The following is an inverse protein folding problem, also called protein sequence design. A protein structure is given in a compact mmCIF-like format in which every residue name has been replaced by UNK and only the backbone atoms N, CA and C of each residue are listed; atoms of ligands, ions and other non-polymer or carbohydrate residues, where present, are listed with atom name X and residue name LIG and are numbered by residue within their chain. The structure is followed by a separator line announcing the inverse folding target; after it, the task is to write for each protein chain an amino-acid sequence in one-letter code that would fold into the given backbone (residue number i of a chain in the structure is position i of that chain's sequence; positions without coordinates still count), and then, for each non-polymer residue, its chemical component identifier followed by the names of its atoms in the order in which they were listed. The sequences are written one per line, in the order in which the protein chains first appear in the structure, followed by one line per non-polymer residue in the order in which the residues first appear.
data_IF_616850900919
#
_entry.id   IF_616850900919
#
_cell.length_a   1.000
_cell.length_b   1.000
_cell.length_c   1.000
_cell.angle_alpha   90.00
_cell.angle_beta   90.00
_cell.angle_gamma   90.00
#
_symmetry.space_group_name_H-M   'P 1'
#
loop_
_entity.id
_entity.type
_entity.pdbx_description
1 polymer ?
#
# COMPACT_ATOMS: atom_id res chain seq x y z
N UNK A 1 21.70 -87.50 8.28
CA UNK A 1 21.33 -86.65 9.38
C UNK A 1 21.21 -84.52 8.93
N UNK A 2 20.19 -84.10 9.07
CA UNK A 2 19.78 -83.33 8.88
C UNK A 2 20.12 -82.34 10.00
N UNK A 3 21.08 -81.57 10.18
CA UNK A 3 21.43 -80.26 11.25
C UNK A 3 20.24 -79.67 11.49
N UNK A 4 19.60 -79.63 12.52
CA UNK A 4 18.78 -78.41 13.18
C UNK A 4 18.96 -77.52 13.60
N UNK A 5 18.69 -76.16 12.88
CA UNK A 5 19.66 -74.77 13.26
C UNK A 5 18.87 -75.00 14.61
N UNK A 6 20.42 -74.31 15.70
CA UNK A 6 20.06 -74.32 17.16
C UNK A 6 19.00 -73.10 17.27
N UNK A 7 18.25 -72.80 18.11
CA UNK A 7 16.76 -72.27 18.79
C UNK A 7 17.26 -70.62 18.61
N UNK A 8 18.79 -70.50 19.35
CA UNK A 8 19.22 -69.19 19.06
C UNK A 8 19.14 -68.63 17.35
N UNK A 9 19.41 -69.27 16.67
CA UNK A 9 19.79 -68.73 15.16
C UNK A 9 18.61 -68.52 14.54
N UNK A 10 17.00 -69.07 15.11
CA UNK A 10 16.14 -69.20 14.50
C UNK A 10 15.43 -67.33 15.19
N UNK A 11 16.03 -67.16 16.58
CA UNK A 11 15.33 -66.45 17.12
C UNK A 11 16.13 -65.24 16.35
N UNK A 12 17.64 -64.87 16.07
CA UNK A 12 18.25 -64.17 15.74
C UNK A 12 17.52 -63.71 13.97
N UNK A 13 16.93 -64.80 13.10
CA UNK A 13 16.90 -64.82 12.03
C UNK A 13 15.40 -63.57 12.14
N UNK A 14 14.56 -63.98 13.34
CA UNK A 14 13.12 -63.30 13.43
C UNK A 14 13.87 -61.68 13.74
N UNK A 15 14.43 -61.68 14.88
CA UNK A 15 14.78 -60.09 14.64
C UNK A 15 15.22 -59.32 13.49
N UNK A 16 15.94 -59.87 12.76
CA UNK A 16 16.59 -59.27 11.91
C UNK A 16 15.76 -59.04 10.79
N UNK A 17 14.31 -60.18 10.78
CA UNK A 17 13.77 -60.17 9.37
C UNK A 17 12.05 -58.67 10.18
N UNK A 18 12.52 -58.49 11.57
CA UNK A 18 11.62 -57.32 11.76
C UNK A 18 12.52 -55.94 12.05
N UNK A 19 13.76 -56.15 12.26
CA UNK A 19 14.31 -54.88 11.96
C UNK A 19 14.49 -54.01 10.45
N UNK A 20 14.43 -55.49 9.49
CA UNK A 20 14.50 -55.39 8.00
C UNK A 20 12.93 -54.48 7.44
N UNK A 21 11.75 -55.07 8.25
CA UNK A 21 10.58 -54.62 7.63
C UNK A 21 10.18 -53.25 8.73
N UNK A 22 10.82 -52.82 9.35
CA UNK A 22 10.42 -51.82 10.88
C UNK A 22 11.09 -50.94 9.95
N UNK A 23 12.48 -50.93 9.50
CA UNK A 23 13.01 -49.82 8.50
C UNK A 23 12.38 -49.73 7.32
N UNK A 24 11.93 -50.60 6.25
CA UNK A 24 10.84 -50.58 5.05
C UNK A 24 9.33 -49.22 5.55
N UNK A 25 9.24 -49.67 6.70
CA UNK A 25 8.22 -48.74 6.86
C UNK A 25 8.45 -47.72 7.50
N UNK A 26 9.70 -47.12 8.10
CA UNK A 26 9.79 -45.79 8.43
C UNK A 26 10.64 -45.22 7.20
N UNK A 27 11.16 -45.79 6.10
CA UNK A 27 11.30 -45.23 4.70
C UNK A 27 10.00 -45.11 3.92
N UNK A 28 8.76 -45.57 4.08
CA UNK A 28 7.80 -45.47 2.87
C UNK A 28 7.01 -43.89 4.11
N UNK A 29 6.85 -43.86 5.39
CA UNK A 29 6.45 -42.96 5.92
C UNK A 29 7.44 -41.60 5.66
N UNK A 30 8.47 -41.62 6.41
CA UNK A 30 9.08 -40.55 5.48
C UNK A 30 9.10 -39.78 4.18
N UNK A 31 8.85 -41.14 3.09
CA UNK A 31 8.87 -40.59 1.65
C UNK A 31 6.93 -39.77 1.80
N UNK A 32 6.12 -40.52 2.23
CA UNK A 32 5.05 -39.62 2.11
C UNK A 32 5.23 -38.66 3.32
N UNK A 33 5.67 -38.56 3.98
CA UNK A 33 5.53 -37.31 4.86
C UNK A 33 6.37 -36.15 3.67
N UNK A 34 7.26 -36.52 4.04
CA UNK A 34 8.25 -35.48 2.02
C UNK A 34 6.96 -35.08 1.13
N UNK A 35 6.32 -36.05 0.11
CA UNK A 35 5.12 -35.78 -0.48
C UNK A 35 4.09 -34.43 0.19
N UNK A 36 3.80 -34.94 0.98
CA UNK A 36 2.57 -34.17 2.15
C UNK A 36 3.30 -32.80 1.98
N UNK A 37 4.49 -32.95 2.59
CA UNK A 37 5.10 -31.52 2.90
C UNK A 37 5.62 -30.43 1.34
N UNK A 38 6.30 -31.34 0.63
CA UNK A 38 6.51 -30.51 -0.92
C UNK A 38 5.76 -30.44 -1.81
N UNK A 39 4.66 -31.14 -1.94
CA UNK A 39 3.44 -30.71 -2.77
C UNK A 39 2.53 -29.30 -2.03
N UNK A 40 1.78 -29.38 -0.99
CA UNK A 40 1.78 -28.01 -0.47
C UNK A 40 2.53 -26.81 -0.96
N UNK A 41 3.75 -26.93 -0.34
CA UNK A 41 4.77 -25.83 -0.64
C UNK A 41 4.89 -25.38 -2.28
N UNK A 42 5.43 -26.52 -2.87
CA UNK A 42 5.31 -26.29 -3.98
C UNK A 42 4.27 -25.59 -4.89
N UNK A 43 2.80 -26.24 -4.32
CA UNK A 43 1.42 -25.29 -4.89
C UNK A 43 1.66 -23.99 -4.69
N UNK A 44 2.22 -23.61 -3.64
CA UNK A 44 1.82 -21.66 -2.87
C UNK A 44 2.83 -21.29 -3.61
N UNK A 45 3.74 -21.67 -3.77
CA UNK A 45 5.09 -21.01 -4.79
C UNK A 45 4.82 -21.18 -6.03
N UNK A 46 4.26 -21.70 -6.08
CA UNK A 46 3.46 -21.83 -7.97
C UNK A 46 2.49 -20.83 -7.82
N UNK A 47 1.70 -20.77 -7.37
CA UNK A 47 0.63 -19.74 -6.99
C UNK A 47 1.07 -18.33 -6.69
N UNK A 48 2.34 -18.24 -6.21
CA UNK A 48 3.53 -16.93 -5.76
C UNK A 48 3.66 -16.24 -6.58
N UNK A 49 4.13 -17.25 -7.92
CA UNK A 49 4.85 -17.05 -8.70
C UNK A 49 3.69 -16.57 -10.12
N UNK A 50 3.02 -17.40 -9.91
CA UNK A 50 1.77 -16.85 -10.98
C UNK A 50 0.85 -15.98 -11.14
N UNK A 51 0.93 -15.54 -9.26
CA UNK A 51 0.34 -13.92 -9.01
C UNK A 51 1.53 -13.14 -9.48
N UNK A 52 2.63 -13.31 -9.17
CA UNK A 52 3.86 -12.24 -9.70
C UNK A 52 3.49 -11.93 -11.72
N UNK A 53 3.44 -13.08 -12.47
CA UNK A 53 3.67 -13.10 -13.89
C UNK A 53 2.31 -12.23 -13.71
N UNK A 54 1.12 -12.51 -13.83
CA UNK A 54 -0.61 -12.33 -14.10
C UNK A 54 -0.75 -11.12 -13.83
N UNK A 55 0.37 -10.12 -13.03
CA UNK A 55 0.45 -8.73 -12.91
C UNK A 55 -0.92 -8.49 -11.42
N UNK A 56 -1.21 -9.04 -10.90
CA UNK A 56 -2.68 -9.20 -9.71
C UNK A 56 -2.19 -8.50 -8.34
N UNK A 57 -2.93 -7.33 -8.03
CA UNK A 57 -2.77 -6.95 -6.92
C UNK A 57 -2.14 -8.02 -6.01
N UNK A 58 -0.78 -7.93 -5.00
CA UNK A 58 -0.57 -8.72 -4.05
C UNK A 58 -1.36 -8.91 -2.36
N UNK A 59 -1.30 -7.34 -2.53
CA UNK A 59 -1.92 -7.21 -1.28
C UNK A 59 -2.83 -5.84 -1.10
N UNK A 60 -3.98 -6.38 -0.19
CA UNK A 60 -5.44 -5.40 -0.39
C UNK A 60 -5.01 -4.12 -0.47
N UNK A 61 -4.05 -3.36 -0.25
CA UNK A 61 -3.37 -1.89 -0.28
C UNK A 61 -2.81 -1.95 -1.51
N UNK A 62 -2.50 -2.73 -2.58
CA UNK A 62 -2.36 -2.68 -4.37
C UNK A 62 -3.64 -2.50 -4.78
N UNK A 63 -4.62 -3.47 -4.04
CA UNK A 63 -6.09 -3.99 -5.23
C UNK A 63 -6.47 -2.08 -4.40
N UNK A 64 -6.79 -2.01 -3.25
CA UNK A 64 -7.10 -0.33 -2.93
C UNK A 64 -6.84 0.88 -3.79
N UNK A 65 -5.44 0.48 -4.17
CA UNK A 65 -4.82 1.75 -4.96
C UNK A 65 -5.14 1.44 -6.35
N UNK A 66 -5.39 0.36 -6.74
CA UNK A 66 -5.72 0.41 -8.37
C UNK A 66 -7.33 0.20 -8.47
N UNK A 67 -8.34 0.39 -7.30
CA UNK A 67 -9.61 0.50 -7.03
C UNK A 67 -9.62 2.10 -7.45
N UNK A 68 -8.58 2.86 -6.63
CA UNK A 68 -9.04 4.30 -6.37
C UNK A 68 -8.72 4.98 -7.29
N UNK A 69 -7.45 4.47 -8.09
CA UNK A 69 -7.22 5.16 -9.34
C UNK A 69 -7.72 5.20 -10.16
N UNK A 70 -8.54 3.98 -10.67
CA UNK A 70 -9.54 3.72 -11.53
C UNK A 70 -11.00 5.05 -10.84
N UNK A 71 -11.18 4.47 -9.82
CA UNK A 71 -12.60 5.83 -9.46
C UNK A 71 -12.36 7.37 -9.41
N UNK A 72 -10.97 7.30 -8.87
CA UNK A 72 -10.67 8.96 -9.54
C UNK A 72 -10.07 9.03 -10.64
N UNK A 73 -10.15 8.49 -12.28
CA UNK A 73 -9.56 8.68 -13.41
C UNK A 73 -10.54 10.06 -13.42
N UNK A 74 -9.70 11.15 -14.18
CA UNK A 74 -10.23 12.52 -14.57
C UNK A 74 -11.05 13.37 -13.55
N UNK A 75 -10.97 13.18 -12.13
CA UNK A 75 -11.79 13.74 -11.16
C UNK A 75 -10.51 14.65 -10.62
N UNK A 76 -11.18 15.80 -10.32
CA UNK A 76 -9.77 16.85 -9.73
C UNK A 76 -10.18 16.63 -8.19
N UNK A 77 -9.25 16.86 -7.57
CA UNK A 77 -9.16 16.96 -5.93
C UNK A 77 -9.76 17.58 -5.39
N UNK A 78 -10.43 17.77 -4.49
CA UNK A 78 -11.12 19.00 -3.78
C UNK A 78 -10.19 19.74 -3.21
N UNK A 79 -8.97 19.71 -2.40
CA UNK A 79 -7.87 20.10 -2.17
C UNK A 79 -6.69 19.45 -2.47
N UNK A 80 -5.95 20.00 -2.63
CA UNK A 80 -4.57 19.85 -2.67
C UNK A 80 -3.01 20.59 -1.74
N UNK A 81 -2.50 20.39 -1.02
CA UNK A 81 -2.09 20.14 -0.05
C UNK A 81 -0.19 19.90 0.03
N UNK A 82 0.62 20.97 -0.39
CA UNK A 82 2.22 20.65 0.13
C UNK A 82 2.44 20.51 1.12
N UNK A 83 3.26 19.32 1.56
CA UNK A 83 3.69 19.30 2.87
C UNK A 83 5.14 19.13 2.86
N UNK A 84 5.94 19.31 3.52
CA UNK A 84 7.56 19.34 3.26
C UNK A 84 7.70 18.32 4.09
N UNK A 85 7.89 17.06 4.01
CA UNK A 85 8.62 16.36 4.85
C UNK A 85 10.24 15.93 5.23
N UNK A 86 10.60 16.28 6.27
CA UNK A 86 12.13 16.17 6.84
C UNK A 86 12.46 14.70 6.87
N UNK A 87 12.95 14.34 5.92
CA UNK A 87 13.81 13.02 6.25
C UNK A 87 15.53 13.07 7.00
N UNK A 88 15.47 11.94 7.53
CA UNK A 88 17.31 12.01 8.06
C UNK A 88 18.49 12.63 6.74
N UNK A 89 17.86 12.30 5.29
CA UNK A 89 18.77 12.70 4.08
C UNK A 89 18.39 13.55 3.49
N UNK A 90 17.25 14.44 4.31
CA UNK A 90 16.64 15.60 3.36
C UNK A 90 15.59 15.92 3.66
N UNK A 91 14.65 17.20 3.13
CA UNK A 91 13.47 17.25 2.88
C UNK A 91 12.97 17.15 1.61
N UNK A 92 11.81 16.24 1.46
CA UNK A 92 10.92 15.73 0.40
C UNK A 92 9.99 16.22 0.72
N UNK A 93 9.48 17.00 -0.84
CA UNK A 93 8.10 17.64 -0.67
C UNK A 93 6.87 16.43 -1.03
N UNK A 94 5.94 16.25 -0.20
CA UNK A 94 5.02 15.16 -0.69
C UNK A 94 3.78 16.27 -0.98
N UNK A 95 2.83 15.71 -1.75
CA UNK A 95 1.34 16.05 -2.35
C UNK A 95 0.42 15.55 -1.47
N UNK A 96 -0.42 16.12 -0.37
CA UNK A 96 -1.69 15.31 -0.29
C UNK A 96 -2.69 16.24 -1.01
N UNK A 97 -3.41 14.91 -1.83
CA UNK A 97 -5.00 15.29 -2.60
C UNK A 97 -6.06 14.88 -2.00
N UNK A 98 -6.71 15.54 -1.60
CA UNK A 98 -8.27 15.24 -0.87
C UNK A 98 -9.71 14.69 -2.23
N UNK A 99 -10.08 13.94 -2.39
CA UNK A 99 -10.91 13.84 -3.56
C UNK A 99 -12.68 13.63 -2.42
N UNK A 100 -13.32 13.18 -3.39
CA UNK A 100 -14.98 13.80 -2.90
C UNK A 100 -15.79 13.33 -1.70
N UNK A 101 -14.90 11.81 -1.74
CA UNK A 101 -15.09 10.46 -0.53
C UNK A 101 -14.44 10.71 0.60
N UNK A 102 -13.50 11.75 0.12
CA UNK A 102 -12.91 11.71 1.64
C UNK A 102 -11.21 10.78 1.54
N UNK A 103 -11.18 10.39 0.12
CA UNK A 103 -10.22 9.25 -0.06
C UNK A 103 -8.90 10.32 -0.18
N UNK A 104 -7.60 9.90 0.06
CA UNK A 104 -6.21 10.93 0.03
C UNK A 104 -5.72 10.50 -0.65
N UNK A 105 -5.15 11.03 -1.87
CA UNK A 105 -3.89 10.29 -2.46
C UNK A 105 -3.10 11.55 -2.21
N UNK A 106 -1.76 10.12 -2.01
CA UNK A 106 -0.10 11.15 -1.41
C UNK A 106 0.99 10.77 -2.76
N UNK A 107 1.24 12.02 -2.88
CA UNK A 107 2.36 11.69 -3.73
C UNK A 107 3.27 12.24 -3.11
N UNK A 108 4.89 11.02 -3.05
CA UNK A 108 6.03 11.47 -2.68
C UNK A 108 7.06 11.44 -3.54
N UNK A 109 8.00 12.24 -4.20
CA UNK A 109 8.84 11.88 -4.43
C UNK A 109 8.82 11.03 -5.80
N UNK A 110 9.22 9.96 -6.15
CA UNK A 110 8.92 8.79 -7.45
C UNK A 110 7.86 8.07 -6.50
N UNK A 111 7.10 8.15 -5.53
CA UNK A 111 5.98 7.14 -5.12
C UNK A 111 4.88 7.85 -5.08
N UNK A 112 3.14 6.96 -5.34
CA UNK A 112 2.14 7.65 -5.26
C UNK A 112 1.25 6.29 -4.38
N UNK A 113 0.77 6.97 -3.54
CA UNK A 113 -0.43 5.82 -2.76
C UNK A 113 -1.55 6.40 -2.62
N UNK A 114 -3.06 5.64 -2.49
CA UNK A 114 -4.11 6.12 -2.23
C UNK A 114 -4.12 5.36 -0.98
N UNK A 115 -5.20 6.52 -0.17
CA UNK A 115 -5.52 5.83 1.68
C UNK A 115 -7.20 6.01 1.19
N UNK A 116 -7.66 5.00 1.66
CA UNK A 116 -9.22 5.19 1.50
C UNK A 116 -9.93 5.88 2.69
N UNK A 117 -10.91 6.31 2.65
CA UNK A 117 -11.62 6.58 3.90
C UNK A 117 -11.98 5.85 4.57
N UNK A 118 -11.72 5.67 6.26
CA UNK A 118 -12.19 4.87 6.80
C UNK A 118 -14.05 4.58 6.46
N UNK A 119 -14.05 3.86 5.60
CA UNK A 119 -15.76 4.01 5.86
C UNK A 119 -16.51 3.31 6.95
N UNK A 120 -17.27 3.17 7.90
CA UNK A 120 -17.99 2.50 8.37
C UNK A 120 -17.81 0.84 7.86
N UNK A 121 -17.13 0.11 8.46
CA UNK A 121 -17.35 -1.22 7.96
C UNK A 121 -18.48 -1.86 8.10
N UNK A 122 -19.14 -2.49 7.35
CA UNK A 122 -20.68 -2.94 7.41
C UNK A 122 -20.89 -3.85 8.65
N UNK A 123 -21.10 -3.54 9.55
CA UNK A 123 -20.95 -4.14 10.79
C UNK A 123 -20.87 -5.77 10.55
N UNK A 124 -19.62 -6.00 11.05
CA UNK A 124 -19.81 -7.78 10.84
C UNK A 124 -20.90 -8.32 11.86
N UNK A 125 -21.36 -8.84 10.95
CA UNK A 125 -22.87 -9.61 11.73
C UNK A 125 -22.09 -10.46 12.97
N UNK A 126 -21.82 -9.80 14.09
CA UNK A 126 -21.35 -10.30 15.07
C UNK A 126 -22.69 -10.82 15.75
N UNK A 127 -22.91 -11.92 16.96
CA UNK A 127 -23.68 -12.63 17.91
C UNK A 127 -23.83 -11.37 19.42
N UNK A 128 -24.86 -10.98 19.34
CA UNK A 128 -25.15 -10.16 20.78
C UNK A 128 -23.85 -10.51 21.82
N UNK A 129 -22.60 -9.80 21.92
CA UNK A 129 -21.66 -9.49 23.45
C UNK A 129 -21.68 -8.35 23.56
N UNK A 130 -21.81 -7.89 24.91
CA UNK A 130 -21.70 -7.13 25.60
C UNK A 130 -20.50 -6.28 25.62
N UNK A 131 -19.89 -5.58 24.87
CA UNK A 131 -18.81 -4.78 25.29
C UNK A 131 -19.19 -2.87 24.20
N UNK A 132 -18.84 -2.26 25.48
CA UNK A 132 -20.02 -0.80 25.20
C UNK A 132 -19.44 -0.02 24.10
N UNK A 133 -20.03 0.62 23.02
CA UNK A 133 -19.31 1.39 22.12
C UNK A 133 -19.28 2.74 22.43
N UNK A 134 -17.98 2.63 22.22
CA UNK A 134 -16.77 4.01 22.75
C UNK A 134 -17.06 4.84 21.25
N UNK A 135 -18.14 5.17 21.33
CA UNK A 135 -18.10 6.35 19.95
C UNK A 135 -17.18 7.86 20.46
N UNK A 136 -16.31 7.67 19.58
CA UNK A 136 -15.65 8.58 19.45
C UNK A 136 -16.30 9.92 19.06
N UNK A 137 -17.20 10.88 20.03
CA UNK A 137 -17.56 11.83 19.61
C UNK A 137 -16.47 12.79 18.86
N UNK A 138 -16.69 13.27 17.73
CA UNK A 138 -15.98 14.15 17.24
C UNK A 138 -15.68 15.59 18.11
N UNK A 139 -15.25 16.08 18.52
CA UNK A 139 -15.05 17.68 18.95
C UNK A 139 -15.66 18.35 17.64
N UNK A 140 -16.93 18.92 18.49
CA UNK A 140 -17.58 20.43 17.70
C UNK A 140 -16.17 20.92 16.67
N UNK A 141 -16.01 20.79 15.54
CA UNK A 141 -15.22 21.31 14.74
C UNK A 141 -15.60 23.21 15.11
N UNK A 142 -14.74 23.64 15.63
CA UNK A 142 -14.95 25.57 15.56
C UNK A 142 -15.58 25.70 13.85
N UNK A 143 -16.21 27.04 13.81
CA UNK A 143 -16.70 27.50 12.67
C UNK A 143 -15.38 27.71 12.24
N UNK A 144 -14.69 27.08 11.28
CA UNK A 144 -13.37 27.23 10.30
C UNK A 144 -14.04 28.05 9.37
N UNK A 145 -13.78 29.77 9.31
CA UNK A 145 -13.61 30.59 8.40
C UNK A 145 -13.27 29.82 6.54
N UNK A 146 -14.04 29.64 5.73
CA UNK A 146 -13.75 29.69 4.37
C UNK A 146 -12.49 30.66 4.50
N UNK A 147 -11.67 30.03 4.84
CA UNK A 147 -10.51 30.77 4.32
C UNK A 147 -9.47 29.82 2.68
N UNK A 148 -9.52 30.98 1.55
CA UNK A 148 -10.12 30.46 0.01
C UNK A 148 -8.66 29.57 0.17
N UNK A 149 -8.41 28.41 -0.93
CA UNK A 149 -7.54 27.73 -0.54
C UNK A 149 -6.48 28.50 -1.60
N UNK A 150 -5.03 28.08 -1.09
CA UNK A 150 -4.10 28.92 -1.45
C UNK A 150 -3.54 28.30 -2.87
N UNK A 151 -3.82 29.18 -4.07
CA UNK A 151 -2.81 28.22 -5.02
C UNK A 151 -1.49 27.71 -5.08
N UNK A 152 -1.83 26.29 -5.67
CA UNK A 152 -0.51 25.81 -5.71
C UNK A 152 0.01 26.07 -7.54
N UNK A 153 0.97 26.24 -8.19
CA UNK A 153 1.18 26.77 -9.09
C UNK A 153 0.49 26.08 -10.26
N UNK A 154 -0.23 27.18 -11.11
CA UNK A 154 -1.34 26.32 -11.28
C UNK A 154 -0.57 25.21 -13.07
N UNK A 155 -0.77 24.40 -12.72
CA UNK A 155 -0.55 23.14 -13.65
C UNK A 155 -1.82 22.62 -14.38
N UNK A 156 -1.63 22.76 -15.86
CA UNK A 156 -2.65 21.53 -15.96
C UNK A 156 -2.38 20.44 -16.38
N UNK A 157 -3.23 19.54 -15.99
CA UNK A 157 -2.93 18.15 -15.57
C UNK A 157 -3.64 17.27 -16.72
N UNK A 158 -2.92 16.47 -17.47
CA UNK A 158 -3.79 15.57 -18.38
C UNK A 158 -3.55 13.86 -18.37
N UNK A 159 -4.69 13.22 -17.86
CA UNK A 159 -4.51 11.94 -17.57
C UNK A 159 -4.59 10.84 -18.71
N UNK A 160 -4.18 9.83 -19.23
CA UNK A 160 -4.06 8.59 -20.12
C UNK A 160 -4.20 7.37 -19.48
N UNK A 161 -4.94 6.61 -19.23
CA UNK A 161 -4.99 5.07 -18.76
C UNK A 161 -4.42 4.26 -19.85
N UNK A 162 -3.33 3.36 -19.50
CA UNK A 162 -3.03 2.63 -20.70
C UNK A 162 -2.64 1.23 -19.68
N UNK A 163 -3.34 0.10 -19.99
CA UNK A 163 -3.47 -1.09 -19.73
C UNK A 163 -3.38 -1.54 -17.93
N UNK A 164 -2.20 -1.30 -17.41
CA UNK A 164 -1.98 -1.23 -15.83
C UNK A 164 -1.14 0.11 -15.43
N UNK A 165 -1.11 0.96 -16.00
CA UNK A 165 -0.22 2.44 -16.11
C UNK A 165 -1.14 3.78 -16.51
N UNK A 166 -1.12 4.48 -15.46
CA UNK A 166 -1.44 5.70 -16.00
C UNK A 166 -0.08 6.93 -16.15
N UNK A 167 -0.64 7.09 -17.65
CA UNK A 167 0.18 8.44 -17.98
C UNK A 167 -0.58 9.74 -17.44
N UNK A 168 0.49 10.19 -16.74
CA UNK A 168 0.35 11.84 -16.51
C UNK A 168 1.04 12.53 -17.24
N UNK A 169 0.38 13.66 -17.82
CA UNK A 169 1.67 14.68 -17.80
C UNK A 169 0.70 16.20 -17.83
N UNK A 170 1.55 16.83 -16.72
CA UNK A 170 1.99 18.05 -15.81
C UNK A 170 2.39 19.24 -16.75
N UNK A 171 1.71 20.24 -17.32
CA UNK A 171 2.32 21.09 -18.02
C UNK A 171 1.96 22.52 -16.78
N UNK A 172 3.51 23.07 -16.85
CA UNK A 172 3.04 24.12 -15.97
C UNK A 172 3.48 25.27 -16.62
N UNK A 173 3.13 26.59 -15.79
CA UNK A 173 3.26 27.57 -16.46
C UNK A 173 4.44 28.23 -17.18
N UNK A 174 5.81 27.97 -16.51
CA UNK A 174 6.68 28.42 -16.56
C UNK A 174 7.20 27.19 -18.14
N UNK A 175 6.43 26.42 -18.92
CA UNK A 175 6.67 25.26 -19.75
C UNK A 175 7.32 24.48 -19.41
N UNK A 176 7.73 24.14 -18.36
CA UNK A 176 8.21 22.73 -17.91
C UNK A 176 6.53 21.61 -18.64
N UNK A 177 7.22 20.45 -18.35
CA UNK A 177 6.44 19.56 -18.98
C UNK A 177 6.67 18.33 -18.07
N UNK A 178 6.09 18.03 -17.16
CA UNK A 178 6.46 16.52 -16.73
C UNK A 178 5.56 15.28 -17.35
N UNK A 179 6.14 14.67 -17.93
CA UNK A 179 5.61 13.14 -18.34
C UNK A 179 5.56 12.00 -17.34
N UNK A 180 4.68 11.48 -16.49
CA UNK A 180 5.10 10.54 -15.79
C UNK A 180 4.15 8.84 -15.83
N UNK A 181 4.97 8.40 -16.38
CA UNK A 181 4.18 6.63 -16.17
C UNK A 181 4.16 5.76 -14.42
N UNK A 182 3.09 5.48 -14.27
CA UNK A 182 2.49 5.49 -12.95
C UNK A 182 2.05 4.08 -12.74
N UNK A 183 2.40 2.91 -12.45
CA UNK A 183 1.94 1.23 -12.16
C UNK A 183 0.36 1.65 -11.14
N UNK A 184 -0.29 1.50 -12.02
CA UNK A 184 -1.89 1.18 -10.98
C UNK A 184 -1.48 1.00 -9.84
N UNK A 185 -0.93 -0.55 -10.04
CA UNK A 185 -1.25 -1.26 -8.81
C UNK A 185 -0.30 -1.08 -7.51
N UNK A 186 0.95 -0.52 -7.99
CA UNK A 186 1.72 -0.07 -6.86
C UNK A 186 2.28 1.29 -6.39
N UNK A 187 1.69 2.25 -7.61
CA UNK A 187 1.88 3.33 -7.69
C UNK A 187 3.12 3.85 -7.78
N UNK A 188 4.08 2.74 -8.02
CA UNK A 188 5.53 3.67 -8.40
C UNK A 188 5.40 4.27 -9.63
N UNK A 189 6.20 5.34 -9.73
CA UNK A 189 6.62 6.11 -10.90
C UNK A 189 7.28 5.27 -11.86
N UNK A 190 7.40 4.40 -12.79
CA UNK A 190 8.07 3.67 -13.44
C UNK A 190 8.34 4.36 -14.42
N UNK A 191 8.35 5.89 -14.75
CA UNK A 191 8.93 6.10 -15.68
C UNK A 191 8.75 7.74 -15.82
N UNK A 192 10.00 8.57 -15.46
CA UNK A 192 9.44 9.95 -15.29
C UNK A 192 10.40 11.07 -15.83
N UNK A 193 9.56 12.17 -17.29
CA UNK A 193 10.95 12.75 -17.91
C UNK A 193 10.22 14.33 -18.00
N UNK A 194 11.57 15.14 -17.60
CA UNK A 194 10.88 16.58 -17.76
C UNK A 194 11.57 17.09 -19.24
N UNK A 195 10.44 17.75 -19.80
CA UNK A 195 10.77 18.41 -21.02
C UNK A 195 10.72 19.75 -21.05
N UNK A 196 11.61 20.87 -21.75
CA UNK A 196 10.92 22.41 -21.78
C UNK A 196 10.13 22.66 -23.07
N UNK A 197 8.57 22.87 -23.31
CA UNK A 197 8.24 23.26 -23.89
C UNK A 197 7.92 24.86 -23.91
N UNK A 198 7.38 25.52 -25.25
CA UNK A 198 7.16 26.89 -24.95
C UNK A 198 5.77 27.57 -23.90
N UNK A 199 6.18 28.23 -23.06
CA UNK A 199 5.42 29.26 -22.23
C UNK A 199 4.14 28.44 -22.60
N UNK A 200 3.29 28.20 -22.23
CA UNK A 200 1.39 28.23 -22.34
C UNK A 200 0.85 29.94 -22.49
N UNK A 201 1.14 30.17 -23.88
CA UNK A 201 0.59 31.40 -24.19
C UNK A 201 -0.77 31.39 -23.89
N UNK A 202 -1.28 31.81 -22.26
CA UNK A 202 -2.73 31.97 -22.13
C UNK A 202 -3.42 33.50 -22.77
N UNK A 203 -3.95 33.11 -23.91
CA UNK A 203 -4.66 33.73 -24.46
C UNK A 203 -5.73 34.46 -23.86
N UNK A 204 -5.68 35.03 -23.42
CA UNK A 204 -6.82 36.46 -23.06
C UNK A 204 -8.10 35.99 -22.47
N UNK A 205 -8.37 35.90 -21.41
CA UNK A 205 -9.41 35.60 -20.27
C UNK A 205 -8.75 36.95 -18.98
N UNK A 206 -9.62 37.81 -18.71
CA UNK A 206 -9.48 39.23 -17.88
C UNK A 206 -9.99 38.25 -16.43
N UNK A 207 -8.68 37.33 -15.76
CA UNK A 207 -9.08 36.86 -14.22
C UNK A 207 -8.46 37.58 -13.48
N UNK A 208 -9.61 38.55 -12.77
CA UNK A 208 -9.07 39.39 -11.49
C UNK A 208 -8.17 38.75 -10.78
N UNK A 209 -6.86 39.45 -11.02
CA UNK A 209 -5.70 39.49 -10.35
C UNK A 209 -5.49 39.49 -8.68
N UNK A 210 -5.89 39.35 -7.67
CA UNK A 210 -5.81 39.13 -6.51
C UNK A 210 -4.35 38.89 -6.34
N UNK A 211 -3.71 40.01 -5.27
CA UNK A 211 -2.45 39.89 -4.91
C UNK A 211 -1.96 38.89 -4.33
N UNK A 212 -0.91 38.05 -4.37
CA UNK A 212 -0.90 37.54 -2.97
C UNK A 212 0.13 37.77 -1.90
N UNK A 213 -0.72 37.38 -0.99
CA UNK A 213 0.08 37.49 0.30
C UNK A 213 0.90 36.13 0.42
N UNK A 214 2.49 36.25 0.57
CA UNK A 214 2.70 34.93 1.21
C UNK A 214 2.67 34.80 2.83
N UNK A 215 2.18 33.22 3.10
CA UNK A 215 2.44 33.18 4.56
C UNK A 215 3.83 31.77 4.19
N UNK A 216 4.22 31.57 5.32
CA UNK A 216 5.44 30.75 5.55
C UNK A 216 5.26 29.43 5.76
N UNK A 217 5.77 28.90 4.92
CA UNK A 217 5.38 26.97 4.96
C UNK A 217 5.73 26.70 6.58
N UNK A 218 4.54 26.38 7.00
CA UNK A 218 4.95 25.77 8.38
C UNK A 218 5.55 23.90 8.30
N UNK A 219 6.37 23.90 8.42
CA UNK A 219 7.60 22.79 8.59
C UNK A 219 7.29 21.96 9.55
N UNK A 220 6.22 20.63 8.84
CA UNK A 220 6.16 19.60 10.37
C UNK A 220 7.24 19.33 10.81
N UNK A 221 7.71 18.82 11.57
CA UNK A 221 8.95 18.43 12.30
C UNK A 221 8.14 16.94 12.48
N UNK A 222 8.82 15.69 12.22
CA UNK A 222 8.67 14.16 12.59
C UNK A 222 8.96 14.05 13.84
N UNK A 223 9.64 14.72 14.62
CA UNK A 223 10.05 14.38 15.80
C UNK A 223 8.54 14.97 16.88
N UNK A 224 8.15 16.10 16.25
CA UNK A 224 7.16 16.68 17.41
C UNK A 224 6.10 15.86 16.76
N UNK A 225 5.79 15.07 16.00
CA UNK A 225 4.69 14.10 15.58
C UNK A 225 4.46 12.88 16.52
N UNK A 226 6.23 12.57 16.80
CA UNK A 226 6.58 11.27 16.92
C UNK A 226 6.19 11.20 18.87
N UNK A 227 6.55 12.40 19.53
CA UNK A 227 6.47 12.61 20.58
C UNK A 227 5.43 13.23 21.38
N UNK A 228 4.42 13.27 20.06
CA UNK A 228 3.04 14.06 20.54
C UNK A 228 2.17 12.33 20.15
N UNK A 229 2.49 11.38 19.24
CA UNK A 229 1.75 10.04 19.64
C UNK A 229 2.93 9.38 20.81
N UNK A 230 3.89 9.87 20.75
CA UNK A 230 4.00 9.07 22.88
C UNK A 230 3.44 8.98 23.64
N UNK A 231 3.26 10.84 23.49
CA UNK A 231 2.11 11.32 24.79
C UNK A 231 1.00 10.57 24.69
N UNK A 232 0.05 10.27 23.91
CA UNK A 232 -1.51 9.72 23.39
C UNK A 232 -1.21 8.53 23.45
N UNK A 233 -0.64 7.74 23.67
CA UNK A 233 0.09 5.98 24.20
C UNK A 233 0.10 6.22 25.36
N UNK A 234 0.76 6.88 25.84
CA UNK A 234 0.84 7.01 27.41
C UNK A 234 -0.43 7.45 28.04
N UNK A 235 -1.62 8.42 27.27
CA UNK A 235 -2.28 9.07 27.78
C UNK A 235 -3.81 7.97 27.89
N UNK A 236 -3.13 6.87 27.06
CA UNK A 236 -4.25 5.88 26.76
C UNK A 236 -4.17 4.59 27.45
N UNK A 237 -2.51 4.26 28.18
CA UNK A 237 -2.14 3.27 29.29
C UNK A 237 -2.15 3.47 30.67
N UNK A 238 -2.95 4.80 31.00
CA UNK A 238 -2.88 5.46 32.56
C UNK A 238 -4.15 5.60 32.75
N UNK A 239 -4.95 4.78 31.61
CA UNK A 239 -7.04 4.64 32.01
C UNK A 239 -7.04 3.09 32.30
#
# INVERSE_FOLDING_TARGET
MEAHPSLLERIKAVFACVDTALDGLKGSLTRIAAVVLIVPSLATAGYQAYASLSGKPKTAAQADNQRLFVKYFNKQPLVTIPVTVKQERGAVQALFSVYDEGDVYIEYGQATQWFPFPRPLAPPALPPALIGTAHAQAPAAPPVRPEAPRAAAQFQQSERMEDNYLLRTRRWDNGMVEDSRIDLRTGAIVEHRTRQEAPLKLEGEKSRLIAPTQQPLQAIDLKQLRAARGKALEAEAGK
#
